data_IF_089841476257
#
_entry.id   IF_089841476257
#
_cell.length_a   1.000
_cell.length_b   1.000
_cell.length_c   1.000
_cell.angle_alpha   90.00
_cell.angle_beta   90.00
_cell.angle_gamma   90.00
#
_symmetry.space_group_name_H-M   'P 1'
#
loop_
_entity.id
_entity.type
_entity.pdbx_description
1 polymer ?
#
# COMPACT_ATOMS: atom_id res chain seq x y z
N UNK A 1 6.61 11.25 5.09
CA UNK A 1 7.76 9.83 4.98
C UNK A 1 8.59 10.43 5.05
N UNK A 2 9.52 10.07 6.23
CA UNK A 2 10.96 10.20 5.95
C UNK A 2 11.62 8.94 5.32
N UNK A 3 12.43 9.20 4.80
CA UNK A 3 13.37 8.32 3.59
C UNK A 3 14.15 6.85 4.64
N UNK A 4 14.17 7.41 6.04
CA UNK A 4 14.68 5.53 6.71
C UNK A 4 13.55 4.97 7.38
N UNK A 5 12.33 5.28 7.47
CA UNK A 5 11.11 5.11 7.47
C UNK A 5 10.64 4.20 6.26
N UNK A 6 10.59 4.36 4.84
CA UNK A 6 11.07 4.00 3.42
C UNK A 6 11.91 2.79 3.48
N UNK A 7 13.24 3.11 4.12
CA UNK A 7 13.90 2.05 4.34
C UNK A 7 13.57 0.70 5.02
N UNK A 8 13.07 0.88 6.10
CA UNK A 8 12.52 -0.07 7.11
C UNK A 8 11.36 -0.80 6.46
N UNK A 9 10.37 -0.13 5.75
CA UNK A 9 8.66 -0.58 5.37
C UNK A 9 8.84 -1.36 3.84
N UNK A 10 10.33 -1.06 3.58
CA UNK A 10 10.27 -1.40 2.08
C UNK A 10 11.52 -2.91 2.50
N UNK A 11 11.77 -3.20 3.46
CA UNK A 11 12.57 -4.12 4.26
C UNK A 11 14.03 -4.23 3.21
N UNK A 12 14.51 -2.97 2.95
CA UNK A 12 16.15 -2.52 2.74
C UNK A 12 16.60 -2.07 3.57
N UNK A 13 18.15 -2.06 3.25
CA UNK A 13 19.35 -1.36 4.47
C UNK A 13 18.81 0.20 3.89
N UNK A 14 19.10 1.00 5.38
CA UNK A 14 18.53 2.32 5.20
C UNK A 14 19.46 3.22 4.70
N UNK A 15 20.72 2.86 3.88
CA UNK A 15 20.98 3.16 2.62
C UNK A 15 20.64 3.69 1.72
N UNK A 16 19.91 2.48 1.05
CA UNK A 16 19.60 2.00 0.11
C UNK A 16 18.22 3.02 -0.71
N UNK A 17 17.62 3.78 -0.17
CA UNK A 17 16.90 4.55 -0.73
C UNK A 17 17.59 5.78 -1.57
N UNK A 18 18.24 6.61 -0.99
CA UNK A 18 19.25 7.29 -1.02
C UNK A 18 20.23 7.08 -2.07
N UNK A 19 21.47 5.63 -2.22
CA UNK A 19 22.32 5.43 -2.42
C UNK A 19 21.88 4.03 -4.17
N UNK A 20 21.12 3.57 -3.66
CA UNK A 20 20.02 2.74 -5.02
C UNK A 20 18.85 2.80 -4.94
N UNK A 21 18.06 3.93 -5.33
CA UNK A 21 16.72 4.01 -5.24
C UNK A 21 16.17 3.53 -6.52
N UNK A 22 16.71 2.55 -7.60
CA UNK A 22 16.24 1.43 -8.45
C UNK A 22 16.37 0.25 -7.85
N UNK A 23 16.94 0.13 -6.42
CA UNK A 23 17.09 -1.78 -5.66
C UNK A 23 15.87 -2.12 -6.59
N UNK A 24 15.23 -3.25 -6.77
CA UNK A 24 14.18 -4.05 -7.13
C UNK A 24 13.41 -4.49 -5.90
N UNK A 25 13.99 -4.41 -4.78
CA UNK A 25 12.54 -4.41 -3.66
C UNK A 25 12.20 -3.38 -3.48
N UNK A 26 12.93 -1.97 -3.44
CA UNK A 26 12.39 -0.89 -3.08
C UNK A 26 11.60 -0.17 -4.13
N UNK A 27 11.86 -0.19 -5.31
CA UNK A 27 10.62 -0.84 -6.54
C UNK A 27 9.58 -1.16 -6.83
N UNK A 28 9.94 -2.35 -6.26
CA UNK A 28 8.48 -3.38 -6.22
C UNK A 28 7.35 -2.93 -4.95
N UNK A 29 7.98 -2.54 -3.73
CA UNK A 29 6.96 -1.99 -2.55
C UNK A 29 6.52 -0.51 -3.00
N UNK A 30 7.25 0.28 -3.88
CA UNK A 30 6.74 1.60 -4.26
C UNK A 30 5.74 1.49 -5.32
N UNK A 31 6.15 0.50 -6.04
CA UNK A 31 5.12 0.15 -7.34
C UNK A 31 3.46 -0.41 -6.27
N UNK A 32 3.70 -1.48 -5.28
CA UNK A 32 2.82 -1.93 -4.93
C UNK A 32 1.99 -0.50 -4.15
N UNK A 33 2.73 -0.05 -3.36
CA UNK A 33 2.54 1.42 -2.74
C UNK A 33 1.18 2.13 -3.78
N UNK A 34 1.74 2.53 -4.64
CA UNK A 34 1.00 3.68 -5.71
C UNK A 34 -0.07 2.61 -6.41
N UNK A 35 0.14 1.58 -6.67
CA UNK A 35 -1.30 0.21 -7.09
C UNK A 35 -2.50 0.65 -6.48
N UNK A 36 -2.21 0.38 -4.86
CA UNK A 36 -2.67 0.08 -3.77
C UNK A 36 -3.85 1.44 -3.68
N UNK A 37 -2.95 2.73 -4.16
CA UNK A 37 -3.07 3.95 -3.31
C UNK A 37 -4.37 4.89 -4.83
N UNK A 38 -4.08 4.36 -6.05
CA UNK A 38 -4.89 4.27 -6.58
C UNK A 38 -6.58 3.69 -6.89
N UNK A 39 -5.75 2.48 -6.82
CA UNK A 39 -6.82 1.71 -6.80
C UNK A 39 -8.10 2.08 -5.08
N UNK A 40 -7.79 2.47 -4.28
CA UNK A 40 -8.27 3.22 -3.02
C UNK A 40 -8.80 4.55 -3.40
N UNK A 41 -7.97 5.27 -3.88
CA UNK A 41 -8.72 6.93 -4.66
C UNK A 41 -9.93 6.40 -5.68
N UNK A 42 -10.05 5.27 -6.42
CA UNK A 42 -11.08 5.14 -6.71
C UNK A 42 -12.48 4.30 -5.98
N UNK A 43 -11.78 3.91 -4.71
CA UNK A 43 -13.27 3.37 -4.33
C UNK A 43 -14.01 4.33 -3.60
N UNK A 44 -12.79 4.85 -2.96
CA UNK A 44 -13.37 6.66 -1.79
C UNK A 44 -13.71 7.45 -2.53
N UNK A 45 -13.24 7.95 -3.85
CA UNK A 45 -13.91 9.56 -4.58
C UNK A 45 -12.97 10.00 -3.93
N UNK A 46 -11.70 10.46 -2.71
CA UNK A 46 -10.83 11.08 -2.15
C UNK A 46 -9.84 10.49 -1.67
N UNK A 47 -8.49 11.26 -2.08
CA UNK A 47 -7.58 10.83 -2.26
C UNK A 47 -7.18 11.16 -0.68
N UNK A 48 -7.83 11.90 0.26
CA UNK A 48 -6.97 12.05 1.86
C UNK A 48 -7.52 10.60 2.40
N UNK A 49 -8.60 10.53 2.32
CA UNK A 49 -9.13 9.23 2.82
C UNK A 49 -8.67 7.71 2.33
N UNK A 50 -8.39 7.98 0.82
CA UNK A 50 -7.30 6.54 0.31
C UNK A 50 -6.06 6.61 1.00
N UNK A 51 -5.31 7.65 1.16
CA UNK A 51 -3.95 7.48 1.99
C UNK A 51 -3.91 7.61 3.24
N UNK A 52 -5.46 7.74 4.02
CA UNK A 52 -5.76 7.30 5.45
C UNK A 52 -6.34 5.57 5.31
N UNK A 53 -6.75 5.21 4.31
CA UNK A 53 -7.03 3.49 4.28
C UNK A 53 -5.81 2.92 4.02
N UNK A 54 -4.63 3.15 2.98
CA UNK A 54 -3.29 2.83 3.16
C UNK A 54 -2.80 2.76 4.43
N UNK A 55 -2.74 3.85 5.19
CA UNK A 55 -1.65 3.83 6.50
C UNK A 55 -2.45 3.62 7.78
N UNK A 56 -3.44 3.38 7.64
CA UNK A 56 -4.45 3.95 9.46
C UNK A 56 -5.28 3.13 9.31
N UNK A 57 -5.75 2.68 8.32
CA UNK A 57 -7.42 1.87 8.43
C UNK A 57 -6.68 0.19 8.56
N UNK A 58 -6.99 -0.39 9.68
CA UNK A 58 -6.86 -2.02 9.36
C UNK A 58 -8.03 -2.19 9.16
N UNK A 59 -7.79 -3.40 8.29
CA UNK A 59 -8.69 -4.23 7.06
C UNK A 59 -9.23 -5.17 8.02
N UNK A 60 -10.66 -5.21 8.15
CA UNK A 60 -11.07 -6.57 8.90
C UNK A 60 -10.83 -8.30 7.81
N UNK A 61 -11.11 -7.72 7.17
CA UNK A 61 -10.69 -9.32 5.84
C UNK A 61 -9.30 -9.50 6.13
N UNK A 62 -8.55 -9.07 6.35
CA UNK A 62 -7.20 -9.17 6.70
C UNK A 62 -6.64 -9.36 7.89
N UNK A 63 -7.48 -9.63 9.08
CA UNK A 63 -7.41 -9.53 10.77
C UNK A 63 -6.55 -8.43 11.16
N UNK A 64 -7.61 -7.37 10.54
CA UNK A 64 -6.95 -5.97 10.70
C UNK A 64 -5.28 -5.70 10.82
N UNK A 65 -4.61 -5.88 9.73
CA UNK A 65 -3.63 -5.40 8.71
C UNK A 65 -3.83 -4.12 8.68
N UNK A 66 -3.26 -3.20 8.41
CA UNK A 66 -3.64 -1.99 7.63
C UNK A 66 -3.41 -2.69 5.99
N UNK A 67 -3.30 -2.01 5.30
CA UNK A 67 -3.07 -2.34 3.51
C UNK A 67 -1.48 -2.01 3.73
N UNK A 68 -0.78 -0.78 4.20
CA UNK A 68 0.66 -1.03 3.97
C UNK A 68 1.37 -2.12 4.93
N UNK A 69 1.07 -1.99 5.97
CA UNK A 69 1.37 -3.75 6.30
C UNK A 69 1.42 -5.06 5.63
N UNK A 70 0.40 -4.82 4.85
CA UNK A 70 0.19 -6.18 4.38
C UNK A 70 0.56 -6.07 2.27
N UNK A 71 1.18 -4.47 1.91
CA UNK A 71 2.08 -4.56 0.85
C UNK A 71 3.51 -4.62 1.50
N UNK A 72 3.75 -4.55 2.68
CA UNK A 72 5.25 -4.96 3.40
C UNK A 72 5.46 -6.56 3.38
N UNK A 73 4.22 -7.59 3.55
CA UNK A 73 4.33 -8.67 3.13
C UNK A 73 3.82 -9.16 1.74
N UNK A 74 3.80 -8.46 0.96
CA UNK A 74 4.31 -9.22 -0.68
C UNK A 74 2.58 -9.19 -1.19
N UNK A 75 1.26 -8.78 -0.44
CA UNK A 75 -0.12 -9.10 -0.72
C UNK A 75 -0.65 -7.80 -1.29
N UNK A 76 -0.52 -6.86 -2.14
CA UNK A 76 -0.48 -6.09 -2.11
C UNK A 76 -2.05 -6.30 -3.83
N UNK A 77 -1.58 -7.20 -4.45
CA UNK A 77 -2.59 -7.74 -5.16
C UNK A 77 -3.79 -8.23 -4.43
N UNK A 78 -4.11 -8.76 -3.31
CA UNK A 78 -5.06 -9.12 -2.46
C UNK A 78 -5.64 -7.89 -1.60
N UNK A 79 -5.17 -7.10 -1.58
CA UNK A 79 -5.88 -5.92 -1.01
C UNK A 79 -6.68 -5.36 -2.20
N UNK A 80 -5.65 -4.98 -3.43
CA UNK A 80 -6.45 -4.45 -4.81
C UNK A 80 -8.23 -5.06 -4.83
N UNK A 81 -7.82 -6.67 -5.05
CA UNK A 81 -8.84 -7.18 -5.60
C UNK A 81 -9.86 -7.21 -4.11
N UNK A 82 -9.36 -7.18 -3.07
CA UNK A 82 -10.53 -6.39 -1.63
C UNK A 82 -11.15 -5.49 -2.05
N UNK A 83 -10.28 -4.41 -2.33
CA UNK A 83 -11.24 -2.92 -2.57
C UNK A 83 -11.84 -2.94 -3.75
N UNK A 84 -11.55 -4.01 -5.16
CA UNK A 84 -12.49 -3.52 -6.49
C UNK A 84 -13.63 -4.52 -5.92
N UNK A 85 -13.76 -5.31 -4.62
CA UNK A 85 -14.76 -6.23 -4.62
C UNK A 85 -15.82 -5.30 -4.08
N UNK A 86 -15.18 -4.24 -3.13
CA UNK A 86 -16.24 -3.87 -2.50
C UNK A 86 -16.86 -2.46 -3.12
N UNK A 87 -16.00 -1.90 -3.93
CA UNK A 87 -16.23 -1.36 -5.22
C UNK A 87 -17.45 -1.82 -6.36
N UNK A 88 -17.25 -3.12 -6.41
CA UNK A 88 -18.35 -3.76 -7.59
C UNK A 88 -19.57 -4.13 -7.07
N UNK A 89 -19.28 -4.44 -5.43
CA UNK A 89 -20.77 -4.62 -4.77
C UNK A 89 -21.36 -3.31 -4.12
N UNK A 90 -20.80 -2.21 -4.07
CA UNK A 90 -21.37 -0.82 -3.96
C UNK A 90 -22.84 -0.43 -5.29
N UNK A 91 -22.06 -0.90 -6.38
CA UNK A 91 -22.95 -0.87 -7.67
C UNK A 91 -24.29 -1.78 -7.75
N UNK A 92 -23.77 -3.02 -7.11
CA UNK A 92 -25.57 -4.01 -7.38
C UNK A 92 -26.51 -4.05 -6.51
#
# INVERSE_FOLDING_TARGET
>A
MQVQELAKRAHVHRNTPTARPHAPRLQKYLQDMVRVLTVAAEVTCDEKRAVFLLRNEPLRAFGYKTADTLVQEGRADAIIAYLESLAGGAAG
#
